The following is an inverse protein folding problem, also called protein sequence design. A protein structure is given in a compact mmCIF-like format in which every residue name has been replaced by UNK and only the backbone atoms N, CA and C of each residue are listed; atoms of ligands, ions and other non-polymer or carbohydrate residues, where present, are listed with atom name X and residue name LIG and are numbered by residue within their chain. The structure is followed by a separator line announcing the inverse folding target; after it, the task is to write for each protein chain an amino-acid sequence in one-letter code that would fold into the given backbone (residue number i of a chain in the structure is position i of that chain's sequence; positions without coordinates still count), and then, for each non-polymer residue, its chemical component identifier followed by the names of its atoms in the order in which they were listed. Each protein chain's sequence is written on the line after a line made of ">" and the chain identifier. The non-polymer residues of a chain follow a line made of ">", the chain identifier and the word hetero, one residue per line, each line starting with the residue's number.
data_IF_091428363931
#
_entry.id   IF_091428363931
#
_cell.length_a   1.000
_cell.length_b   1.000
_cell.length_c   1.000
_cell.angle_alpha   90.00
_cell.angle_beta   90.00
_cell.angle_gamma   90.00
#
_symmetry.space_group_name_H-M   'P 1'
#
loop_
_entity.id
_entity.type
_entity.pdbx_description
1 polymer ?
#
# COMPACT_ATOMS: atom_id res chain seq x y z
N UNK A 1 -1.70 49.71 -0.12
CA UNK A 1 -2.22 48.99 -0.44
C UNK A 1 -1.99 47.53 -0.49
N UNK A 2 -2.40 46.03 0.22
CA UNK A 2 -2.70 45.15 -0.01
C UNK A 2 -3.90 44.64 -1.20
N UNK A 3 -3.32 44.03 -1.93
CA UNK A 3 -3.94 43.53 -2.90
C UNK A 3 -4.94 42.33 -2.33
N UNK A 4 -5.77 41.81 -2.04
CA UNK A 4 -6.67 40.91 -2.36
C UNK A 4 -6.86 40.14 -2.55
N UNK A 5 -5.87 39.17 -3.42
CA UNK A 5 -6.31 37.78 -4.47
C UNK A 5 -7.55 37.02 -3.95
N UNK A 6 -8.82 37.12 -4.60
CA UNK A 6 -9.82 36.87 -4.61
C UNK A 6 -9.18 35.40 -5.31
N UNK A 7 -9.66 33.99 -4.42
CA UNK A 7 -8.57 32.85 -4.65
C UNK A 7 -9.91 32.57 -6.05
N UNK A 8 -9.28 31.70 -7.16
CA UNK A 8 -10.17 31.39 -8.52
C UNK A 8 -10.70 30.09 -8.03
N UNK A 9 -12.49 30.37 -8.24
CA UNK A 9 -13.60 29.77 -8.21
C UNK A 9 -13.31 28.51 -8.21
N UNK A 10 -12.44 28.17 -9.49
CA UNK A 10 -12.24 26.52 -10.06
C UNK A 10 -11.50 25.98 -9.61
N UNK A 11 -10.17 26.86 -8.62
CA UNK A 11 -9.57 26.17 -7.49
C UNK A 11 -10.24 25.34 -6.32
N UNK A 12 -10.92 26.65 -6.16
CA UNK A 12 -12.03 26.32 -4.77
C UNK A 12 -12.49 24.80 -4.81
N UNK A 13 -13.43 24.51 -5.85
CA UNK A 13 -14.52 23.35 -6.35
C UNK A 13 -13.39 22.40 -6.77
N UNK A 14 -12.39 22.67 -6.87
CA UNK A 14 -11.24 21.18 -7.08
C UNK A 14 -11.03 20.71 -5.70
N UNK A 15 -10.50 21.82 -4.89
CA UNK A 15 -10.24 21.23 -3.64
C UNK A 15 -11.40 20.70 -3.12
N UNK A 16 -12.61 21.07 -2.99
CA UNK A 16 -13.53 20.57 -2.23
C UNK A 16 -14.33 19.14 -2.80
N UNK A 17 -14.20 19.09 -3.86
CA UNK A 17 -14.58 17.67 -4.63
C UNK A 17 -13.04 17.06 -4.23
N UNK A 18 -11.98 17.11 -4.24
CA UNK A 18 -10.65 16.56 -3.73
C UNK A 18 -11.10 15.79 -2.18
N UNK A 19 -11.63 16.85 -1.29
CA UNK A 19 -11.40 16.47 0.17
C UNK A 19 -12.94 15.55 0.35
N UNK A 20 -14.10 16.00 -0.64
CA UNK A 20 -14.86 14.71 -0.64
C UNK A 20 -14.55 13.58 -0.78
N UNK A 21 -13.91 13.17 -1.83
CA UNK A 21 -13.26 11.97 -1.96
C UNK A 21 -12.65 11.66 -1.20
N UNK A 22 -11.82 12.43 -0.78
CA UNK A 22 -11.05 11.50 0.45
C UNK A 22 -11.81 11.17 1.77
N UNK A 23 -12.64 12.23 2.14
CA UNK A 23 -14.24 11.69 3.47
C UNK A 23 -14.41 10.34 3.25
N UNK A 24 -14.72 10.17 1.27
CA UNK A 24 -15.56 9.02 1.00
C UNK A 24 -14.51 7.84 1.11
N UNK A 25 -13.49 8.15 0.59
CA UNK A 25 -12.42 7.06 0.67
C UNK A 25 -11.78 6.36 2.74
N UNK A 26 -11.71 7.19 3.54
CA UNK A 26 -11.84 7.12 4.40
C UNK A 26 -12.91 6.62 5.46
N UNK A 27 -13.94 6.86 4.82
CA UNK A 27 -15.45 6.16 5.30
C UNK A 27 -15.34 4.65 5.03
N UNK A 28 -15.41 4.39 3.43
CA UNK A 28 -14.82 3.45 2.94
C UNK A 28 -14.11 2.01 3.67
N UNK A 29 -12.87 2.84 4.09
CA UNK A 29 -11.49 2.16 5.03
C UNK A 29 -12.15 1.82 6.16
N UNK A 30 -12.99 2.58 6.85
CA UNK A 30 -13.31 2.13 8.02
C UNK A 30 -14.75 1.71 8.10
N UNK A 31 -15.34 0.76 7.05
CA UNK A 31 -16.16 0.76 6.88
C UNK A 31 -16.30 -0.98 7.01
N UNK A 32 -17.16 -1.99 7.42
CA UNK A 32 -17.76 -2.83 6.68
C UNK A 32 -17.87 -3.82 6.03
N UNK A 33 -17.69 -3.22 4.67
CA UNK A 33 -17.40 -3.53 3.44
C UNK A 33 -15.96 -3.49 2.94
N UNK A 34 -15.18 -2.62 3.55
CA UNK A 34 -13.84 -3.06 3.71
C UNK A 34 -13.24 -4.06 3.81
N UNK A 35 -14.20 -4.79 5.46
CA UNK A 35 -13.80 -5.34 6.57
C UNK A 35 -13.80 -7.24 5.51
N UNK A 36 -15.46 -7.13 4.61
CA UNK A 36 -15.90 -7.94 4.09
C UNK A 36 -14.70 -8.41 3.14
N UNK A 37 -14.26 -7.21 1.98
CA UNK A 37 -13.31 -7.41 1.03
C UNK A 37 -12.23 -8.32 1.53
N UNK A 38 -11.48 -7.64 2.80
CA UNK A 38 -10.41 -7.78 2.98
C UNK A 38 -10.31 -9.66 3.37
N UNK A 39 -11.30 -10.25 3.36
CA UNK A 39 -11.46 -11.83 3.94
C UNK A 39 -11.80 -12.50 2.19
N UNK A 40 -13.21 -11.83 1.59
CA UNK A 40 -12.85 -12.20 0.64
C UNK A 40 -11.93 -12.28 -0.69
N UNK A 41 -10.72 -11.06 -0.26
CA UNK A 41 -9.65 -11.11 -1.41
C UNK A 41 -8.61 -11.93 -0.27
N UNK A 42 -8.71 -12.20 0.86
CA UNK A 42 -7.70 -13.49 1.34
C UNK A 42 -8.33 -14.65 0.90
N UNK A 43 -9.79 -15.28 1.07
CA UNK A 43 -10.32 -16.54 0.41
C UNK A 43 -9.94 -16.60 -1.33
N UNK A 44 -10.14 -15.53 -1.64
CA UNK A 44 -9.48 -15.77 -3.30
C UNK A 44 -8.14 -15.56 -3.67
N UNK A 45 -7.28 -15.59 -2.83
CA UNK A 45 -5.86 -15.17 -2.76
C UNK A 45 -5.50 -17.04 -1.82
N UNK A 46 -6.07 -17.55 -1.11
CA UNK A 46 -5.74 -19.17 -1.37
C UNK A 46 -6.45 -19.90 -2.23
N UNK A 47 -7.41 -19.65 -2.83
CA UNK A 47 -7.78 -20.00 -4.39
C UNK A 47 -6.98 -20.69 -5.07
N UNK A 48 -6.70 -19.11 -5.35
CA UNK A 48 -6.19 -18.86 -6.57
C UNK A 48 -4.08 -19.42 -6.34
N UNK A 49 -3.55 -19.01 -5.57
CA UNK A 49 -2.30 -19.40 -4.95
C UNK A 49 -2.02 -20.64 -4.64
N UNK A 50 -2.70 -21.48 -3.52
CA UNK A 50 -2.79 -22.80 -2.96
C UNK A 50 -1.89 -22.32 -1.52
N UNK A 51 -1.18 -21.23 -1.54
CA UNK A 51 -0.90 -20.62 -0.22
C UNK A 51 -1.03 -19.70 0.55
N UNK A 52 -0.69 -19.60 2.01
CA UNK A 52 -1.10 -18.38 2.60
C UNK A 52 -0.50 -16.82 2.05
N UNK A 53 -1.19 -16.07 2.21
CA UNK A 53 -0.46 -14.76 1.57
C UNK A 53 0.57 -13.82 2.30
N UNK A 54 1.73 -13.79 1.81
CA UNK A 54 2.75 -13.27 2.95
C UNK A 54 3.37 -11.88 2.44
N UNK A 55 3.97 -10.80 3.43
CA UNK A 55 4.41 -9.64 2.69
C UNK A 55 5.40 -9.74 1.62
N UNK A 56 5.08 -9.05 0.36
CA UNK A 56 5.02 -8.99 -0.56
C UNK A 56 6.88 -8.13 -0.07
N UNK A 57 7.07 -7.38 0.76
CA UNK A 57 8.44 -7.23 0.74
C UNK A 57 9.32 -7.71 1.66
N UNK A 58 8.80 -8.08 3.55
CA UNK A 58 9.84 -8.93 3.75
C UNK A 58 9.19 -10.50 3.82
N UNK A 59 8.40 -11.00 2.95
CA UNK A 59 7.61 -11.87 3.22
C UNK A 59 7.65 -12.59 4.78
N UNK A 60 7.19 -11.74 5.56
CA UNK A 60 5.98 -11.86 7.01
C UNK A 60 4.54 -12.28 6.77
N UNK A 61 4.49 -13.46 7.26
CA UNK A 61 3.12 -14.68 6.93
C UNK A 61 1.67 -13.12 7.20
N UNK A 62 1.07 -12.73 6.12
CA UNK A 62 -0.42 -12.29 6.44
C UNK A 62 -1.42 -12.44 6.86
N UNK A 63 -2.36 -11.95 7.51
CA UNK A 63 -3.28 -12.72 8.81
C UNK A 63 -4.69 -11.57 7.99
N UNK A 64 -5.53 -11.55 7.76
CA UNK A 64 -7.01 -10.68 7.95
C UNK A 64 -7.00 -9.70 9.52
N UNK A 65 -6.34 -10.08 10.37
CA UNK A 65 -6.03 -9.67 11.64
C UNK A 65 -4.74 -8.44 12.04
N UNK A 66 -3.73 -8.46 10.58
CA UNK A 66 -2.94 -8.18 11.43
C UNK A 66 -2.12 -7.03 9.95
N UNK A 67 -2.38 -7.82 8.34
CA UNK A 67 -1.75 -7.28 7.51
C UNK A 67 -2.57 -6.59 6.82
N UNK A 68 -2.08 -5.67 5.90
CA UNK A 68 -2.69 -4.52 5.17
C UNK A 68 -2.55 -4.93 4.02
N UNK A 69 -3.94 -4.36 3.29
CA UNK A 69 -4.09 -4.98 1.58
C UNK A 69 -3.75 -2.84 0.78
N UNK A 70 -2.63 -2.63 0.61
CA UNK A 70 -2.10 -1.49 -0.06
C UNK A 70 -3.17 -1.91 -1.25
N UNK A 71 -3.86 -0.47 -2.18
CA UNK A 71 -4.36 -0.03 -3.31
C UNK A 71 -3.50 -0.14 -4.38
N UNK A 72 -3.11 -1.32 -5.26
CA UNK A 72 -2.12 -0.69 -6.63
C UNK A 72 -3.13 0.59 -7.54
N UNK A 73 -4.25 0.97 -7.59
CA UNK A 73 -4.68 1.53 -7.98
C UNK A 73 -6.50 1.68 -7.18
N UNK A 74 -7.32 2.83 -7.25
CA UNK A 74 -8.18 3.60 -7.17
C UNK A 74 -9.38 3.65 -8.04
N UNK A 75 -9.19 3.32 -8.90
CA UNK A 75 -10.25 2.92 -9.86
C UNK A 75 -11.36 2.43 -10.28
N UNK A 76 -11.19 1.71 -9.16
CA UNK A 76 -12.51 0.14 -8.60
C UNK A 76 -12.86 0.25 -7.01
N UNK A 77 -12.55 1.15 -6.66
CA UNK A 77 -13.36 1.05 -5.17
C UNK A 77 -14.16 0.41 -4.70
N UNK A 78 -14.28 -0.48 -3.80
CA UNK A 78 -15.37 -1.76 -3.48
C UNK A 78 -15.62 -2.48 -4.61
N UNK A 79 -15.35 -2.46 -5.86
CA UNK A 79 -15.08 -3.81 -6.51
C UNK A 79 -14.00 -4.01 -7.00
N UNK A 80 -12.88 -4.17 -6.45
CA UNK A 80 -11.17 -4.17 -6.55
C UNK A 80 -10.80 -6.13 -7.26
N UNK A 81 -10.35 -6.47 -7.89
CA UNK A 81 -9.85 -7.60 -8.49
C UNK A 81 -8.69 -8.04 -7.28
N UNK A 82 -8.11 -9.10 -6.90
CA UNK A 82 -7.49 -9.87 -6.41
C UNK A 82 -5.62 -8.93 -6.60
N UNK A 83 -5.52 -8.77 -8.02
CA UNK A 83 -4.89 -8.25 -8.11
C UNK A 83 -4.34 -6.49 -8.19
N UNK A 84 -5.61 -5.54 -7.53
CA UNK A 84 -5.73 -4.26 -7.37
C UNK A 84 -4.82 -4.30 -5.87
N UNK A 85 -4.61 -5.44 -4.90
CA UNK A 85 -4.66 -5.24 -3.52
C UNK A 85 -3.35 -5.54 -3.52
N UNK A 86 -2.54 -5.27 -2.77
CA UNK A 86 -1.02 -5.79 -2.60
C UNK A 86 -0.67 -5.96 -0.92
N UNK A 87 -0.72 -7.67 -0.55
CA UNK A 87 -0.46 -7.77 0.54
C UNK A 87 0.57 -7.14 0.84
N UNK A 88 1.06 -6.61 2.49
CA UNK A 88 1.76 -5.94 2.90
C UNK A 88 2.09 -5.80 4.69
N UNK A 89 2.91 -6.27 5.13
CA UNK A 89 2.82 -5.99 6.80
C UNK A 89 2.46 -4.65 7.34
N UNK A 90 1.86 -3.74 8.22
CA UNK A 90 1.99 -2.78 8.41
C UNK A 90 3.31 -1.91 8.53
N UNK A 91 4.12 -1.92 8.71
CA UNK A 91 5.29 -1.76 8.70
C UNK A 91 6.13 -1.32 7.44
N UNK A 92 5.63 -2.34 6.34
CA UNK A 92 6.08 -1.71 4.99
C UNK A 92 5.20 -1.55 4.04
N UNK A 93 3.69 -1.42 4.53
CA UNK A 93 2.54 -0.74 4.02
C UNK A 93 3.23 1.08 4.42
N UNK A 94 3.12 0.93 5.65
CA UNK A 94 3.65 2.84 5.56
C UNK A 94 4.97 2.91 5.22
N UNK A 95 6.05 2.57 5.02
CA UNK A 95 7.39 3.04 4.59
C UNK A 95 6.80 2.68 3.23
N UNK A 96 6.03 2.22 2.31
CA UNK A 96 5.56 2.28 0.90
C UNK A 96 5.00 3.82 1.08
N UNK A 97 3.91 4.30 1.40
CA UNK A 97 2.89 5.40 1.36
C UNK A 97 4.28 6.42 1.31
N UNK A 98 5.42 6.33 2.88
CA UNK A 98 6.25 7.46 2.91
C UNK A 98 7.23 7.69 1.62
N UNK A 99 7.77 6.78 0.72
CA UNK A 99 8.07 6.99 0.07
C UNK A 99 7.25 7.40 -1.45
N UNK A 100 6.22 7.18 -1.60
CA UNK A 100 5.57 7.62 -2.62
C UNK A 100 5.24 8.96 -1.99
N UNK A 101 4.87 9.47 -1.35
CA UNK A 101 4.61 11.14 -0.37
C UNK A 101 5.81 11.58 -0.71
N UNK A 102 7.00 11.04 -0.50
CA UNK A 102 8.57 11.95 -0.60
C UNK A 102 8.88 12.58 -1.57
N UNK A 103 8.27 11.56 -2.84
CA UNK A 103 8.69 12.01 -4.21
C UNK A 103 7.91 12.36 -5.00
N UNK A 104 8.04 14.00 -5.40
CA UNK A 104 6.47 14.26 -6.48
C UNK A 104 7.02 13.63 -7.97
N UNK A 105 7.77 12.46 -8.19
CA UNK A 105 7.73 11.88 -9.79
C UNK A 105 6.62 10.58 -9.49
N UNK A 106 6.53 9.91 -8.31
CA UNK A 106 6.16 8.81 -7.93
C UNK A 106 4.56 9.12 -7.76
N UNK A 107 4.08 10.50 -7.11
CA UNK A 107 2.91 11.22 -6.69
C UNK A 107 2.41 11.68 -8.48
N UNK A 108 2.81 11.59 -9.35
CA UNK A 108 2.48 12.18 -10.91
C UNK A 108 2.30 10.99 -11.44
N UNK A 109 3.36 9.99 -10.83
CA UNK A 109 3.50 8.36 -11.91
C UNK A 109 2.19 7.47 -11.35
N UNK A 110 1.83 6.51 -12.56
CA UNK A 110 0.78 5.85 -12.28
C UNK A 110 0.78 5.09 -10.71
N UNK A 111 -0.11 4.71 -10.41
CA UNK A 111 -0.05 4.49 -8.94
C UNK A 111 0.68 2.91 -8.75
N UNK A 112 0.31 1.61 -9.73
CA UNK A 112 0.45 0.46 -10.14
C UNK A 112 1.72 0.45 -10.19
N UNK A 113 2.65 1.36 -10.92
CA UNK A 113 4.01 1.38 -11.16
C UNK A 113 4.76 1.83 -10.45
N UNK A 114 4.44 2.71 -9.89
CA UNK A 114 5.06 3.76 -8.35
C UNK A 114 5.17 2.38 -7.29
N UNK A 115 3.90 1.66 -6.62
CA UNK A 115 3.75 0.93 -5.93
C UNK A 115 4.90 -0.22 -6.24
N UNK A 116 5.33 -0.67 -7.95
CA UNK A 116 6.25 -1.88 -8.10
C UNK A 116 7.43 -1.59 -8.13
N UNK A 117 7.54 -0.42 -8.38
CA UNK A 117 9.02 0.14 -8.63
C UNK A 117 9.80 0.02 -6.65
N UNK A 118 8.79 0.94 -5.81
CA UNK A 118 9.09 0.88 -4.66
C UNK A 118 9.16 -0.72 -3.84
N UNK A 119 8.44 -1.23 -3.82
CA UNK A 119 8.30 -2.78 -3.55
C UNK A 119 9.89 -3.05 -4.14
N UNK A 120 9.96 -3.17 -5.36
CA UNK A 120 11.58 -3.96 -5.93
C UNK A 120 12.13 -3.01 -5.22
N UNK A 121 12.31 -1.59 -4.88
CA UNK A 121 13.70 -1.06 -4.33
C UNK A 121 13.39 -1.49 -2.41
N UNK A 122 12.55 -1.67 -1.84
CA UNK A 122 12.46 -2.17 -0.61
C UNK A 122 13.25 -3.71 -0.52
N UNK A 123 12.71 -4.76 -1.12
CA UNK A 123 13.13 -6.07 -1.48
C UNK A 123 14.54 -5.97 -1.48
N UNK A 124 15.17 -5.02 -2.28
CA UNK A 124 16.63 -5.15 -2.70
C UNK A 124 17.61 -4.87 -1.34
N UNK A 125 16.98 -3.05 -0.69
CA UNK A 125 17.36 -3.02 0.61
C UNK A 125 17.66 -4.01 1.65
N UNK A 126 16.62 -4.88 1.91
CA UNK A 126 16.42 -6.13 2.69
C UNK A 126 17.52 -7.08 2.26
N UNK A 127 17.44 -7.26 1.03
CA UNK A 127 18.69 -8.31 0.91
C UNK A 127 20.33 -7.75 1.07
N UNK A 128 20.04 -6.53 0.59
CA UNK A 128 21.84 -5.95 0.91
C UNK A 128 21.64 -5.77 2.55
N UNK A 129 21.16 -5.96 3.05
CA UNK A 129 21.20 -6.13 4.72
C UNK A 129 21.48 -7.39 5.18
N UNK A 130 20.70 -8.15 4.65
CA UNK A 130 20.88 -9.87 5.15
C UNK A 130 22.50 -9.99 4.55
N UNK A 131 22.76 -9.51 3.43
CA UNK A 131 24.03 -9.64 2.86
C UNK A 131 25.31 -9.07 4.20
N UNK A 132 25.20 -7.59 4.27
CA UNK A 132 25.81 -7.31 5.65
C UNK A 132 25.84 -8.06 6.76
N UNK A 133 24.44 -8.45 7.29
CA UNK A 133 24.92 -9.23 8.25
C UNK A 133 24.16 -10.99 8.31
N UNK A 134 25.22 -11.90 8.15
CA UNK A 134 25.04 -13.31 7.30
C UNK A 134 24.96 -13.83 8.89
N UNK A 135 23.87 -14.81 8.67
CA UNK A 135 23.13 -15.32 10.06
C UNK A 135 24.55 -16.15 10.75
N UNK A 136 24.88 -16.02 12.31
CA UNK A 136 25.68 -16.84 12.92
C UNK A 136 25.26 -18.48 12.73
N UNK A 137 26.44 -19.15 11.75
CA UNK A 137 26.18 -20.56 11.58
C UNK A 137 26.46 -21.17 13.19
N UNK A 138 25.39 -21.56 13.91
CA UNK A 138 25.53 -22.24 15.11
C UNK A 138 26.58 -23.67 14.67
N UNK A 139 27.91 -23.54 15.25
CA UNK A 139 28.51 -24.75 14.95
C UNK A 139 27.99 -26.16 15.33
N UNK A 140 27.73 -27.14 15.06
CA UNK A 140 27.57 -28.58 16.03
C UNK A 140 28.07 -28.99 16.60
N UNK A 141 27.90 -28.89 18.16
CA UNK A 141 28.76 -29.45 18.78
C UNK A 141 29.31 -30.75 19.04
N UNK A 142 30.19 -31.66 19.07
CA UNK A 142 30.84 -32.58 19.26
C UNK A 142 30.20 -33.70 19.60
#
# INVERSE_FOLDING_TARGET
>A
MRASSVPDPNARRTRQTRRVRRAAYDAYLNSRAWSDKRKQWYAAWLTVAGVEPSCLVCGRRWTVKAGHLHHATYARLGIEPVEDLVPLCRRDHQRLHALIDAHPTWRRSDRRTATAAIIAALRQALAARADDNPPHRHSPAP
#
